data_IF_245965930911
#
_entry.id   IF_245965930911
#
_cell.length_a   1.000
_cell.length_b   1.000
_cell.length_c   1.000
_cell.angle_alpha   90.00
_cell.angle_beta   90.00
_cell.angle_gamma   90.00
#
_symmetry.space_group_name_H-M   'P 1'
#
loop_
_entity.id
_entity.type
_entity.pdbx_description
1 polymer ?
#
# COMPACT_ATOMS: atom_id res chain seq x y z
N UNK A 1 -12.08 8.33 -12.36
CA UNK A 1 -10.98 6.90 -12.48
C UNK A 1 -11.80 6.84 -10.77
N UNK A 2 -10.79 5.80 -10.88
CA UNK A 2 -10.85 4.86 -9.45
C UNK A 2 -10.05 5.45 -8.62
N UNK A 3 -10.82 6.23 -7.35
CA UNK A 3 -9.86 6.72 -6.52
C UNK A 3 -9.19 5.91 -5.16
N UNK A 4 -7.87 5.42 -5.76
CA UNK A 4 -7.71 4.62 -4.49
C UNK A 4 -7.15 5.05 -3.22
N UNK A 5 -7.96 6.57 -2.97
CA UNK A 5 -7.89 6.85 -1.61
C UNK A 5 -6.16 7.25 -1.47
N UNK A 6 -5.07 6.88 -2.24
CA UNK A 6 -3.92 7.07 -2.12
C UNK A 6 -3.80 9.07 -1.60
N UNK A 7 -2.86 9.14 -0.77
CA UNK A 7 -2.35 10.37 -0.46
C UNK A 7 -1.26 11.07 -0.96
N UNK A 8 -1.34 12.02 -2.06
CA UNK A 8 -0.48 12.07 -3.54
C UNK A 8 0.52 12.70 -2.92
N UNK A 9 0.40 13.39 -1.19
CA UNK A 9 1.83 14.08 -0.88
C UNK A 9 2.63 13.09 0.01
N UNK A 10 2.37 11.81 -0.61
CA UNK A 10 2.79 10.96 0.07
C UNK A 10 3.33 9.80 -0.71
N UNK A 11 4.89 9.16 -0.28
CA UNK A 11 5.19 7.91 -1.41
C UNK A 11 4.33 6.50 -1.32
N UNK A 12 4.32 5.85 -1.91
CA UNK A 12 4.00 4.52 -2.06
C UNK A 12 4.44 3.68 -0.83
N UNK A 13 5.67 3.85 -0.33
CA UNK A 13 5.92 2.88 1.02
C UNK A 13 4.99 4.37 2.28
N UNK A 14 5.18 5.29 2.43
CA UNK A 14 4.25 6.23 3.22
C UNK A 14 2.69 6.01 3.14
N UNK A 15 2.33 5.88 2.37
CA UNK A 15 0.73 5.27 1.75
C UNK A 15 0.65 3.57 2.87
N UNK A 16 1.87 2.97 2.77
CA UNK A 16 1.76 1.63 2.74
C UNK A 16 1.97 2.07 4.29
N UNK A 17 3.00 2.48 4.74
CA UNK A 17 3.33 2.65 6.39
C UNK A 17 2.22 3.14 7.24
N UNK A 18 1.25 4.30 6.79
CA UNK A 18 0.77 4.75 7.18
C UNK A 18 -0.35 4.28 8.60
N UNK A 19 -1.38 3.25 8.45
CA UNK A 19 -1.80 2.50 9.34
C UNK A 19 -0.86 2.44 10.79
N UNK A 20 0.04 1.78 10.17
CA UNK A 20 0.83 1.19 11.50
C UNK A 20 1.97 2.43 12.15
N UNK A 21 1.67 3.88 11.10
CA UNK A 21 2.29 4.81 11.84
C UNK A 21 1.54 5.27 13.11
N UNK A 22 0.42 4.91 12.65
CA UNK A 22 -0.67 6.08 13.85
C UNK A 22 -0.85 4.57 14.62
N UNK A 23 -0.94 3.58 14.59
CA UNK A 23 -0.30 2.72 15.59
C UNK A 23 0.37 2.52 16.61
N UNK A 24 1.18 3.20 16.22
CA UNK A 24 3.14 3.72 16.78
C UNK A 24 4.14 2.32 16.73
N UNK A 25 3.43 1.24 15.73
CA UNK A 25 4.54 0.03 15.47
C UNK A 25 5.87 0.43 15.00
N UNK A 26 6.71 -0.11 15.74
CA UNK A 26 8.19 0.33 15.62
C UNK A 26 8.32 0.68 14.28
N UNK A 27 9.67 1.46 13.98
CA UNK A 27 10.05 1.23 12.31
C UNK A 27 10.82 0.42 11.74
N UNK A 28 11.59 -0.83 12.55
CA UNK A 28 11.97 -1.74 12.58
C UNK A 28 10.69 -3.36 11.75
N UNK A 29 9.86 -2.98 12.50
CA UNK A 29 8.92 -4.36 12.69
C UNK A 29 8.12 -3.21 11.52
N UNK A 30 7.60 -1.76 11.03
CA UNK A 30 7.14 -1.56 9.90
C UNK A 30 7.65 -1.61 8.82
N UNK A 31 9.23 -1.75 8.46
CA UNK A 31 10.31 -2.10 7.02
C UNK A 31 9.91 -3.55 6.99
N UNK A 32 9.83 -4.43 8.03
CA UNK A 32 10.01 -5.79 8.05
C UNK A 32 8.55 -6.30 7.28
N UNK A 33 7.45 -5.97 7.70
CA UNK A 33 6.19 -6.55 7.18
C UNK A 33 6.20 -5.66 5.82
N UNK A 34 6.24 -3.97 5.78
CA UNK A 34 6.49 -3.59 3.94
C UNK A 34 7.40 -4.65 3.35
N UNK A 35 8.52 -4.95 3.37
CA UNK A 35 9.28 -5.74 2.52
C UNK A 35 8.34 -6.93 2.15
N UNK A 36 8.13 -7.67 2.90
CA UNK A 36 7.69 -9.45 2.42
C UNK A 36 6.37 -8.51 1.73
N UNK A 37 5.38 -7.75 2.40
CA UNK A 37 4.58 -7.22 1.47
C UNK A 37 5.02 -7.17 -0.15
N UNK A 38 5.93 -6.01 0.11
CA UNK A 38 6.43 -5.08 -1.26
C UNK A 38 6.69 -6.21 -2.38
N UNK A 39 7.42 -7.47 -1.72
CA UNK A 39 7.93 -8.31 -2.83
C UNK A 39 6.42 -9.66 -3.27
N UNK A 40 5.82 -9.74 -2.34
CA UNK A 40 4.19 -10.70 -2.96
C UNK A 40 3.52 -9.76 -3.75
N UNK A 41 3.80 -8.58 -3.44
CA UNK A 41 2.70 -7.35 -4.65
C UNK A 41 3.30 -7.03 -5.72
N UNK A 42 4.98 -7.21 -5.85
CA UNK A 42 5.98 -7.07 -6.83
C UNK A 42 5.85 -5.47 -6.96
N UNK A 43 5.89 -4.60 -5.99
CA UNK A 43 5.83 -3.11 -5.75
C UNK A 43 6.76 -2.81 -5.02
N UNK A 44 8.25 -3.46 -5.12
CA UNK A 44 9.06 -3.27 -4.23
C UNK A 44 9.86 -1.58 -5.12
N UNK A 45 9.92 -1.86 -6.36
CA UNK A 45 10.55 -0.83 -6.84
C UNK A 45 10.25 0.08 -7.65
N UNK A 46 8.66 0.35 -6.47
CA UNK A 46 8.15 1.59 -6.85
C UNK A 46 7.79 2.48 -5.48
N UNK A 47 8.19 1.56 -4.32
CA UNK A 47 8.15 2.05 -2.78
C UNK A 47 8.52 3.71 -2.71
N UNK A 48 9.59 4.16 -3.10
CA UNK A 48 9.92 5.44 -3.36
C UNK A 48 9.15 6.81 -3.99
N UNK A 49 8.41 5.95 -4.87
CA UNK A 49 8.21 6.79 -5.54
C UNK A 49 5.86 7.18 -5.25
N UNK A 50 5.83 8.45 -5.67
CA UNK A 50 4.98 9.01 -5.63
C UNK A 50 3.52 8.56 -6.78
N UNK A 51 2.31 8.60 -5.91
CA UNK A 51 1.18 8.09 -6.49
C UNK A 51 1.13 8.45 -8.44
N UNK A 52 1.18 9.59 -8.37
CA UNK A 52 1.22 10.12 -10.00
C UNK A 52 2.67 9.83 -10.79
N UNK A 53 3.22 8.85 -10.26
CA UNK A 53 4.61 8.43 -11.21
C UNK A 53 4.52 7.07 -11.42
N UNK A 54 3.32 6.35 -11.07
CA UNK A 54 2.91 4.66 -11.20
C UNK A 54 1.50 4.65 -11.66
N UNK A 55 1.46 3.50 -12.44
CA UNK A 55 0.33 3.35 -13.02
C UNK A 55 -0.70 3.17 -12.05
N UNK A 56 -1.55 3.06 -12.83
CA UNK A 56 -3.60 2.58 -11.76
C UNK A 56 -3.11 1.38 -11.10
N UNK A 57 -2.59 -0.13 -11.94
CA UNK A 57 -2.65 -1.46 -11.10
C UNK A 57 -1.51 -1.54 -10.33
N UNK A 58 -0.88 -0.59 -10.33
CA UNK A 58 0.41 -0.30 -10.07
C UNK A 58 -0.23 0.39 -8.07
N UNK A 59 -0.80 1.12 -8.64
CA UNK A 59 -1.34 2.39 -7.69
C UNK A 59 -2.52 1.10 -6.76
N UNK A 60 -3.24 0.22 -7.25
CA UNK A 60 -4.13 -0.65 -6.81
C UNK A 60 -3.39 -2.01 -5.97
N UNK A 61 -2.26 -2.20 -6.31
CA UNK A 61 -1.61 -2.97 -5.25
C UNK A 61 -0.64 -2.42 -4.44
N UNK A 62 -0.96 -1.05 -4.27
CA UNK A 62 -0.32 -0.18 -3.34
C UNK A 62 -1.50 0.23 -2.20
N UNK A 63 -2.87 0.13 -2.93
CA UNK A 63 -3.82 0.08 -2.07
C UNK A 63 -4.65 -1.01 -1.15
N UNK A 64 -4.31 -2.35 -1.83
CA UNK A 64 -4.20 -3.27 -1.37
C UNK A 64 -3.21 -3.70 -0.28
N UNK A 65 -1.85 -3.23 -0.24
CA UNK A 65 -1.11 -3.38 0.40
C UNK A 65 -0.82 -2.52 1.82
N UNK A 66 -1.49 -1.41 1.81
CA UNK A 66 -2.79 -0.38 2.69
C UNK A 66 -3.18 -1.12 3.57
N UNK A 67 -3.71 -1.89 2.86
CA UNK A 67 -5.60 -2.57 3.87
C UNK A 67 -4.86 -3.44 4.31
N UNK A 68 -3.82 -4.42 3.74
CA UNK A 68 -3.27 -5.79 4.23
C UNK A 68 -2.55 -5.40 5.46
N UNK A 69 -1.37 -4.40 5.36
CA UNK A 69 -0.31 -4.56 6.60
C UNK A 69 -0.71 -4.39 8.16
N UNK A 70 -1.75 -3.98 8.19
CA UNK A 70 -1.85 -3.89 9.73
C UNK A 70 -2.58 -5.55 10.13
N UNK A 71 -2.97 -6.16 9.19
CA UNK A 71 -3.03 -7.88 9.45
C UNK A 71 -4.53 -7.42 10.24
N UNK A 72 -5.43 -6.88 9.16
CA UNK A 72 -6.53 -6.99 9.64
C UNK A 72 -7.50 -8.52 10.26
N UNK A 73 -8.52 -8.81 10.31
CA UNK A 73 -9.29 -10.07 10.69
C UNK A 73 -10.06 -10.04 9.30
N UNK A 74 -10.34 -9.26 8.88
CA UNK A 74 -11.58 -9.16 7.58
C UNK A 74 -11.34 -8.07 6.87
N UNK A 75 -11.19 -8.32 5.40
CA UNK A 75 -11.01 -7.77 4.35
C UNK A 75 -12.27 -7.53 3.61
N UNK A 76 -12.81 -6.41 3.28
CA UNK A 76 -14.02 -6.55 2.65
C UNK A 76 -13.44 -5.52 0.87
N UNK A 77 -13.33 -6.45 0.13
CA UNK A 77 -12.77 -6.25 -1.18
C UNK A 77 -14.42 -5.69 -2.07
N UNK A 78 -14.76 -4.55 -2.28
CA UNK A 78 -15.87 -4.29 -3.68
C UNK A 78 -15.08 -4.30 -5.02
N UNK A 79 -15.12 -4.86 -6.16
CA UNK A 79 -14.23 -4.74 -7.36
C UNK A 79 -13.01 -4.85 -7.43
N UNK A 80 -12.22 -5.47 -6.61
CA UNK A 80 -10.56 -5.45 -6.37
C UNK A 80 -10.07 -6.02 -7.51
N UNK A 81 -10.65 -6.51 -8.85
CA UNK A 81 -9.90 -6.42 -10.02
C UNK A 81 -11.13 -5.73 -10.99
N UNK A 82 -11.51 -4.79 -10.97
CA UNK A 82 -12.96 -4.16 -11.71
C UNK A 82 -11.99 -3.76 -13.23
N UNK A 83 -11.39 -3.36 -13.13
CA UNK A 83 -10.50 -2.79 -14.66
C UNK A 83 -9.00 -3.00 -14.79
N UNK A 84 -8.84 -4.04 -15.47
CA UNK A 84 -7.79 -4.95 -15.92
C UNK A 84 -8.35 -4.43 -17.55
#
# INVERSE_FOLDING_TARGET
FQDFNLLDTLTIRENILLPLALDKVKLREMEARLGELADTLQIKHILDHRTYEVSGGQQQRAACARAIIHNPALILADEPTGNL
#
